data_IF_640486783955
#
_entry.id   IF_640486783955
#
_cell.length_a   1.000
_cell.length_b   1.000
_cell.length_c   1.000
_cell.angle_alpha   90.00
_cell.angle_beta   90.00
_cell.angle_gamma   90.00
#
_symmetry.space_group_name_H-M   'P 1'
#
loop_
_entity.id
_entity.type
_entity.pdbx_description
1 polymer ?
#
# COMPACT_ATOMS: atom_id res chain seq x y z
N UNK A 1 23.61 -12.88 7.76
CA UNK A 1 23.39 -11.67 7.72
C UNK A 1 22.92 -11.37 5.88
N UNK A 2 22.03 -11.05 5.54
CA UNK A 2 21.54 -10.95 4.25
C UNK A 2 21.76 -9.39 3.90
N UNK A 3 22.41 -9.55 2.63
CA UNK A 3 22.46 -7.97 2.48
C UNK A 3 21.65 -7.63 1.53
N UNK A 4 21.05 -5.94 2.67
CA UNK A 4 20.21 -5.07 2.01
C UNK A 4 19.71 -4.58 0.47
N UNK A 5 21.19 -4.80 -0.05
CA UNK A 5 20.87 -4.52 -1.40
C UNK A 5 20.48 -5.72 -2.40
N UNK A 6 20.34 -7.14 -1.92
CA UNK A 6 19.59 -8.31 -2.36
C UNK A 6 18.17 -7.87 -2.58
N UNK A 7 17.79 -7.86 -0.93
CA UNK A 7 16.06 -7.16 -1.14
C UNK A 7 15.37 -6.07 -2.24
N UNK A 8 16.46 -5.17 -2.21
CA UNK A 8 16.03 -3.83 -2.87
C UNK A 8 16.14 -4.36 -4.52
N UNK A 9 16.93 -5.52 -4.53
CA UNK A 9 16.93 -5.96 -5.84
C UNK A 9 15.29 -6.43 -6.64
N UNK A 10 15.15 -7.62 -5.76
CA UNK A 10 14.18 -8.42 -5.81
C UNK A 10 13.27 -7.50 -5.64
N UNK A 11 12.73 -6.19 -4.53
CA UNK A 11 11.36 -5.50 -4.60
C UNK A 11 11.81 -4.83 -5.94
N UNK A 12 12.79 -4.34 -6.72
CA UNK A 12 12.99 -3.37 -7.94
C UNK A 12 11.98 -4.52 -9.13
N UNK A 13 13.16 -5.08 -8.91
CA UNK A 13 12.25 -6.73 -9.84
C UNK A 13 10.79 -7.06 -10.16
N UNK A 14 9.99 -7.05 -8.54
CA UNK A 14 8.72 -7.15 -8.95
C UNK A 14 8.11 -6.04 -9.01
N UNK A 15 8.78 -4.87 -9.03
CA UNK A 15 7.45 -3.71 -9.15
C UNK A 15 7.52 -3.34 -10.98
N UNK A 16 9.26 -3.57 -11.21
CA UNK A 16 9.05 -3.99 -12.79
C UNK A 16 8.46 -4.74 -14.02
N UNK A 17 8.44 -6.34 -13.18
CA UNK A 17 7.36 -7.17 -13.30
C UNK A 17 5.99 -6.90 -13.43
N UNK A 18 5.84 -5.81 -12.42
CA UNK A 18 4.01 -5.66 -12.24
C UNK A 18 3.78 -4.75 -13.21
N UNK A 19 4.78 -3.15 -13.30
CA UNK A 19 5.34 -2.34 -14.27
C UNK A 19 4.68 -3.26 -15.44
N UNK A 20 5.43 -3.83 -16.01
CA UNK A 20 5.59 -4.84 -17.18
C UNK A 20 4.61 -5.23 -17.81
N UNK A 21 3.87 -5.65 -16.58
CA UNK A 21 1.94 -6.62 -16.75
C UNK A 21 1.04 -5.61 -17.03
N UNK A 22 1.04 -4.34 -16.30
CA UNK A 22 0.30 -2.84 -16.50
C UNK A 22 0.27 -2.54 -17.79
N UNK A 23 1.61 -2.80 -18.18
CA UNK A 23 2.22 -1.76 -19.72
C UNK A 23 1.72 -2.62 -20.65
N UNK A 24 1.50 -3.50 -20.69
CA UNK A 24 0.45 -4.60 -21.53
C UNK A 24 -0.60 -4.90 -21.54
N UNK A 25 -1.04 -4.19 -20.41
CA UNK A 25 -2.97 -4.65 -20.05
C UNK A 25 -3.36 -3.07 -19.64
N UNK A 26 -2.54 -2.27 -20.53
CA UNK A 26 -3.05 -0.54 -20.57
C UNK A 26 -4.30 -0.25 -20.90
N UNK A 27 -4.65 -0.66 -21.90
CA UNK A 27 -6.12 -0.47 -22.48
C UNK A 27 -7.16 -0.91 -21.92
N UNK A 28 -7.22 -2.32 -21.51
CA UNK A 28 -8.19 -2.74 -20.45
C UNK A 28 -8.09 -1.90 -19.08
N UNK A 29 -7.09 -1.52 -18.58
CA UNK A 29 -6.48 -0.88 -17.55
C UNK A 29 -7.23 0.68 -17.26
N UNK A 30 -7.11 1.34 -18.36
CA UNK A 30 -7.57 2.42 -18.91
C UNK A 30 -9.20 2.55 -18.45
N UNK A 31 -9.40 1.37 -19.06
CA UNK A 31 -10.99 1.71 -19.15
C UNK A 31 -11.45 1.59 -18.04
N UNK A 32 -11.24 0.13 -16.97
CA UNK A 32 -11.61 0.06 -15.95
C UNK A 32 -11.53 1.12 -14.70
N UNK A 33 -9.60 1.91 -15.12
CA UNK A 33 -9.64 3.21 -14.49
C UNK A 33 -11.03 4.52 -14.22
N UNK A 34 -11.11 4.12 -15.56
CA UNK A 34 -12.29 5.23 -15.88
C UNK A 34 -13.53 5.36 -15.36
N UNK A 35 -13.78 3.63 -15.47
CA UNK A 35 -15.15 3.42 -14.62
C UNK A 35 -15.40 3.98 -13.72
N UNK A 36 -14.24 4.18 -12.69
CA UNK A 36 -14.58 5.12 -11.37
C UNK A 36 -13.27 5.93 -11.15
N UNK A 37 -13.25 6.69 -11.49
CA UNK A 37 -12.15 7.56 -11.92
C UNK A 37 -11.74 7.97 -10.04
N UNK A 38 -12.39 8.42 -9.69
CA UNK A 38 -12.76 8.61 -8.14
C UNK A 38 -11.73 7.60 -7.72
N UNK A 39 -12.46 7.01 -6.91
CA UNK A 39 -12.36 5.37 -6.06
C UNK A 39 -10.81 4.93 -6.51
N UNK A 40 -10.53 4.77 -7.44
CA UNK A 40 -9.47 4.46 -8.53
C UNK A 40 -7.91 5.17 -8.10
N UNK A 41 -8.34 6.23 -8.11
CA UNK A 41 -7.42 7.58 -7.96
C UNK A 41 -6.62 7.51 -6.52
N UNK A 42 -8.02 7.55 -5.60
CA UNK A 42 -7.59 6.86 -3.99
C UNK A 42 -6.93 5.94 -4.03
N UNK A 43 -7.30 4.62 -4.37
CA UNK A 43 -6.25 3.47 -4.44
C UNK A 43 -5.36 3.46 -5.46
N UNK A 44 -4.67 4.27 -6.31
CA UNK A 44 -3.58 4.14 -6.58
C UNK A 44 -2.79 5.15 -6.16
N UNK A 45 -3.35 6.35 -4.98
CA UNK A 45 -2.55 6.94 -3.98
C UNK A 45 -2.10 6.63 -2.90
N UNK A 46 -2.98 5.16 -2.35
CA UNK A 46 -2.91 4.96 -1.53
C UNK A 46 -1.90 3.54 -1.68
N UNK A 47 -1.80 3.07 -2.73
CA UNK A 47 -0.46 1.78 -3.42
C UNK A 47 0.67 2.81 -3.65
N UNK A 48 0.77 3.84 -4.04
CA UNK A 48 1.88 4.89 -4.45
C UNK A 48 2.49 4.95 -2.91
N UNK A 49 1.96 5.33 -1.90
CA UNK A 49 2.31 5.57 -0.14
C UNK A 49 2.31 4.21 0.39
N UNK A 50 2.37 3.31 0.25
CA UNK A 50 2.36 2.25 0.71
C UNK A 50 3.83 1.48 0.16
N UNK A 51 4.09 1.51 -1.10
CA UNK A 51 5.23 1.45 -1.86
C UNK A 51 6.66 2.08 -1.97
N UNK A 52 5.85 3.73 -1.22
CA UNK A 52 7.12 4.76 -1.24
C UNK A 52 7.40 4.33 0.55
N UNK A 53 6.28 3.81 1.44
CA UNK A 53 6.74 3.79 2.71
C UNK A 53 7.35 2.49 2.88
N UNK A 54 7.47 1.50 2.33
CA UNK A 54 7.92 0.14 2.30
C UNK A 54 9.74 0.43 1.54
N UNK A 55 9.97 1.14 0.81
CA UNK A 55 11.19 1.51 0.08
C UNK A 55 12.15 2.15 1.49
N UNK A 56 11.50 3.38 2.39
CA UNK A 56 12.10 4.07 2.66
C UNK A 56 12.69 3.16 4.20
N UNK A 57 11.74 1.90 4.72
CA UNK A 57 12.00 1.28 5.68
C UNK A 57 13.47 0.62 5.07
N UNK A 58 13.46 -0.04 3.80
CA UNK A 58 14.72 -0.86 3.77
C UNK A 58 16.26 0.40 3.51
N UNK A 59 15.55 1.54 2.93
CA UNK A 59 16.73 2.41 2.91
C UNK A 59 17.51 3.19 4.43
N UNK A 60 16.15 3.02 4.96
CA UNK A 60 16.50 3.76 6.60
C UNK A 60 17.33 2.68 7.40
N UNK A 61 16.97 1.38 7.06
CA UNK A 61 17.78 0.21 7.97
C UNK A 61 19.10 0.15 7.23
N UNK A 62 19.24 0.36 6.30
CA UNK A 62 21.17 -0.05 6.07
C UNK A 62 22.21 0.58 6.89
N UNK A 63 22.28 1.91 7.16
CA UNK A 63 22.92 2.89 8.26
C UNK A 63 23.29 2.03 9.59
N UNK A 64 21.69 1.23 10.10
CA UNK A 64 21.76 1.38 11.41
C UNK A 64 22.77 -0.18 11.60
N UNK A 65 21.89 -1.19 10.72
CA UNK A 65 23.20 -2.57 10.31
C UNK A 65 24.42 -1.92 10.66
N UNK A 66 25.35 -1.00 9.82
CA UNK A 66 26.49 -0.10 9.59
C UNK A 66 26.82 0.04 10.97
N UNK A 67 26.19 0.81 11.58
CA UNK A 67 26.61 1.04 13.09
C UNK A 67 26.64 0.31 13.83
N UNK A 68 25.97 -0.36 14.11
CA UNK A 68 25.87 -2.01 14.83
C UNK A 68 27.17 -2.49 14.46
N UNK A 69 27.53 -3.27 13.57
CA UNK A 69 28.55 -3.56 13.03
C UNK A 69 29.80 -3.06 13.00
N UNK A 70 29.87 -1.56 13.33
CA UNK A 70 31.36 -0.94 13.28
C UNK A 70 31.20 -1.06 15.00
N UNK A 71 30.58 -0.60 15.55
CA UNK A 71 30.45 -0.39 17.14
C UNK A 71 30.99 -1.67 17.47
N UNK A 72 30.59 -3.15 16.83
CA UNK A 72 30.93 -4.42 17.39
C UNK A 72 32.48 -5.08 17.26
N UNK A 73 32.76 -3.85 16.06
CA UNK A 73 34.39 -4.55 15.84
C UNK A 73 35.48 -3.74 16.32
N UNK A 74 35.05 -2.77 17.15
CA UNK A 74 35.96 -1.71 18.25
C UNK A 74 36.62 -0.70 17.18
N UNK A 75 36.34 -1.03 15.98
CA UNK A 75 37.26 0.08 15.10
C UNK A 75 37.19 1.54 15.52
N UNK A 76 38.24 2.20 16.15
CA UNK A 76 38.35 3.21 16.68
C UNK A 76 38.57 4.32 15.25
N UNK A 77 37.29 5.32 15.40
CA UNK A 77 37.22 6.38 14.25
C UNK A 77 35.59 7.26 14.35
N UNK A 78 35.33 7.94 15.69
CA UNK A 78 34.04 8.36 15.92
C UNK A 78 34.54 9.74 15.01
N UNK A 79 34.31 9.91 14.18
CA UNK A 79 34.29 11.12 13.11
C UNK A 79 33.95 10.56 12.15
N UNK A 80 32.73 10.89 11.72
CA UNK A 80 31.80 11.57 10.37
C UNK A 80 31.31 10.46 9.77
N UNK A 81 30.22 9.62 10.37
CA UNK A 81 28.89 9.17 10.07
C UNK A 81 27.54 9.34 10.64
N UNK A 82 26.44 10.27 9.56
CA UNK A 82 25.50 11.35 10.00
C UNK A 82 24.84 9.81 11.36
N UNK A 83 24.29 10.44 12.23
CA UNK A 83 24.03 10.03 13.16
C UNK A 83 22.16 9.24 12.65
N UNK A 84 22.19 7.78 12.81
CA UNK A 84 21.29 7.46 12.82
C UNK A 84 19.95 7.81 13.53
N UNK A 85 18.62 7.88 12.17
CA UNK A 85 17.84 8.55 12.46
C UNK A 85 16.90 7.92 13.72
N UNK A 86 17.11 6.30 13.99
CA UNK A 86 16.43 6.06 14.68
C UNK A 86 16.99 5.61 15.82
N UNK A 87 18.38 5.65 16.22
CA UNK A 87 19.58 5.25 16.71
C UNK A 87 20.03 7.02 17.34
N UNK A 88 19.69 8.12 16.75
CA UNK A 88 19.88 9.39 17.65
C UNK A 88 19.53 9.40 18.87
N UNK A 89 18.88 9.15 19.88
CA UNK A 89 18.65 9.33 21.42
C UNK A 89 19.52 8.27 21.96
N UNK A 90 20.25 7.01 21.48
CA UNK A 90 21.47 6.67 21.78
C UNK A 90 22.69 7.51 21.72
N UNK A 91 22.95 7.57 19.90
CA UNK A 91 24.09 8.50 19.70
C UNK A 91 24.26 9.91 20.71
N UNK A 92 22.82 10.25 21.20
CA UNK A 92 23.46 11.27 22.04
C UNK A 92 23.52 11.11 23.47
N UNK A 93 23.04 10.51 24.05
CA UNK A 93 23.73 9.73 25.38
C UNK A 93 24.48 8.87 25.69
N UNK A 94 25.35 8.28 24.34
CA UNK A 94 26.82 7.97 24.18
C UNK A 94 27.43 8.82 24.16
N UNK A 95 27.53 9.93 23.10
CA UNK A 95 28.33 10.95 23.10
C UNK A 95 28.71 11.74 24.49
N UNK A 96 27.97 11.60 25.69
CA UNK A 96 28.05 12.86 26.71
C UNK A 96 29.19 11.67 27.47
N UNK A 97 29.19 10.60 27.24
CA UNK A 97 29.84 9.57 28.14
C UNK A 97 31.30 9.29 27.70
N UNK A 98 32.04 10.13 28.70
CA UNK A 98 34.16 9.74 29.06
C UNK A 98 34.16 8.33 29.33
N UNK A 99 35.36 7.60 28.25
CA UNK A 99 35.95 7.00 28.16
C UNK A 99 36.10 6.00 29.37
N UNK A 100 35.58 6.05 30.39
CA UNK A 100 36.44 5.72 31.43
C UNK A 100 36.08 4.40 32.80
N UNK A 101 34.75 4.11 32.92
CA UNK A 101 33.79 3.15 32.91
C UNK A 101 32.78 2.63 32.28
N UNK A 102 33.58 1.78 31.17
CA UNK A 102 31.88 1.05 30.82
C UNK A 102 31.40 0.01 31.79
N UNK A 103 30.63 0.46 32.08
CA UNK A 103 29.03 -0.35 32.91
C UNK A 103 27.80 -0.04 32.47
N UNK A 104 27.75 0.24 31.24
CA UNK A 104 26.34 0.00 30.54
C UNK A 104 25.26 -1.50 31.52
N UNK A 105 24.87 -0.68 32.22
CA UNK A 105 23.53 -1.77 32.84
C UNK A 105 22.68 -2.35 31.87
N UNK A 106 22.77 -3.73 31.85
CA UNK A 106 22.00 -4.29 30.85
C UNK A 106 20.35 -3.73 30.92
N UNK A 107 19.76 -3.37 31.70
CA UNK A 107 18.94 -2.72 31.82
C UNK A 107 18.80 -1.29 31.03
N UNK A 108 20.03 -0.41 30.76
CA UNK A 108 19.79 0.47 29.55
C UNK A 108 19.76 0.06 28.38
N UNK A 109 21.15 -0.79 27.68
CA UNK A 109 20.60 -1.22 26.44
C UNK A 109 19.02 -1.88 26.36
N UNK A 110 18.62 -2.83 26.97
CA UNK A 110 17.03 -3.24 27.20
C UNK A 110 16.13 -2.58 27.20
N UNK A 111 15.77 -0.75 27.59
CA UNK A 111 15.14 0.30 27.88
C UNK A 111 15.15 0.79 25.69
N UNK A 112 16.67 1.21 25.17
CA UNK A 112 16.76 1.23 24.06
C UNK A 112 16.40 0.24 23.19
N UNK A 113 16.60 -1.13 23.01
CA UNK A 113 16.07 -2.20 22.50
C UNK A 113 14.29 -2.27 21.98
N UNK A 114 13.80 -1.95 23.40
CA UNK A 114 12.60 -1.53 23.49
C UNK A 114 11.82 -0.47 22.63
N UNK A 115 12.36 0.65 23.13
CA UNK A 115 12.31 1.53 21.83
C UNK A 115 12.52 1.63 20.74
N UNK A 116 13.78 0.72 20.05
CA UNK A 116 13.88 0.76 18.42
C UNK A 116 12.77 -0.80 18.36
N UNK A 117 12.43 -1.18 19.10
CA UNK A 117 11.50 -2.95 18.65
C UNK A 117 10.45 -2.00 18.65
N UNK A 118 9.37 -1.22 19.59
CA UNK A 118 8.28 -0.29 19.49
C UNK A 118 8.04 0.45 18.32
N UNK A 119 9.40 1.27 17.88
CA UNK A 119 8.82 1.91 16.42
C UNK A 119 8.98 1.03 15.06
N UNK A 120 9.57 -0.09 15.34
CA UNK A 120 9.89 -0.84 13.92
C UNK A 120 8.14 -1.78 14.07
N UNK A 121 7.65 -2.25 15.22
CA UNK A 121 6.23 -2.64 15.38
C UNK A 121 5.77 -1.74 14.61
N UNK A 122 5.33 -0.23 15.64
CA UNK A 122 4.52 0.81 14.82
C UNK A 122 4.75 1.13 13.31
N UNK A 123 5.67 0.88 12.65
CA UNK A 123 5.97 1.09 11.26
C UNK A 123 5.23 -0.33 10.53
N UNK A 124 5.70 -1.45 11.25
CA UNK A 124 4.65 -2.48 11.05
C UNK A 124 3.22 -2.57 10.53
N UNK A 125 2.91 -2.04 11.47
CA UNK A 125 1.47 -1.76 11.99
C UNK A 125 0.43 -1.07 10.73
N UNK A 126 1.42 0.06 10.44
CA UNK A 126 0.99 0.99 9.22
C UNK A 126 1.08 0.17 7.95
N UNK A 127 1.64 -0.48 7.30
CA UNK A 127 1.85 -1.30 6.12
C UNK A 127 0.47 -2.03 6.11
N UNK A 128 0.39 -2.99 7.40
CA UNK A 128 -0.20 -3.70 7.55
C UNK A 128 -1.77 -2.84 7.20
N UNK A 129 -1.66 -2.10 7.95
CA UNK A 129 -3.22 -0.99 7.67
C UNK A 129 -3.46 -0.60 6.10
N UNK A 130 -2.38 -0.03 5.71
CA UNK A 130 -2.79 0.50 4.13
C UNK A 130 -2.90 -0.75 3.19
N UNK A 131 -2.34 -1.97 3.55
CA UNK A 131 -3.27 -3.52 2.83
C UNK A 131 -3.97 -3.72 2.91
N UNK A 132 -4.90 -3.34 4.40
CA UNK A 132 -5.81 -3.48 4.86
C UNK A 132 -7.16 -2.21 3.98
N UNK A 133 -6.71 -0.99 3.94
CA UNK A 133 -7.29 0.14 3.49
C UNK A 133 -7.39 -0.15 1.63
N UNK A 134 -5.79 -0.99 1.20
CA UNK A 134 -6.57 -0.99 0.00
C UNK A 134 -7.68 -1.47 -0.54
N UNK A 135 -7.95 -2.86 -0.03
CA UNK A 135 -8.75 -4.05 0.42
C UNK A 135 -10.11 -3.63 0.81
N UNK A 136 -10.12 -2.78 1.98
CA UNK A 136 -11.15 -2.17 2.34
C UNK A 136 -11.98 -0.79 1.31
N UNK A 137 -11.17 -0.44 0.26
CA UNK A 137 -11.68 0.71 -0.80
C UNK A 137 -11.90 -0.20 -2.01
N UNK A 138 -11.06 -1.17 -2.50
CA UNK A 138 -11.71 -1.88 -3.57
C UNK A 138 -12.69 -2.30 -3.29
N UNK A 139 -13.34 -2.97 -1.82
CA UNK A 139 -14.59 -3.18 -1.89
C UNK A 139 -15.67 -2.22 -1.65
N UNK A 140 -15.18 -0.91 -1.26
CA UNK A 140 -16.21 0.23 -1.17
C UNK A 140 -16.25 0.47 -2.37
N UNK A 141 -15.62 0.57 -3.62
CA UNK A 141 -15.71 0.90 -4.97
C UNK A 141 -17.16 -0.28 -5.49
N UNK A 142 -16.59 -1.00 -5.42
CA UNK A 142 -17.93 -2.10 -5.54
C UNK A 142 -19.43 -1.86 -5.12
N UNK A 143 -19.25 -1.43 -3.69
CA UNK A 143 -20.70 -0.99 -3.22
C UNK A 143 -21.25 -0.13 -3.74
N UNK A 144 -20.45 1.12 -4.20
CA UNK A 144 -20.42 2.16 -4.83
C UNK A 144 -21.16 2.07 -6.27
N UNK A 145 -20.77 1.07 -6.75
CA UNK A 145 -21.03 0.70 -8.45
C UNK A 145 -22.53 -0.25 -8.14
N UNK A 146 -22.53 -0.66 -7.14
CA UNK A 146 -24.00 -1.70 -6.60
C UNK A 146 -24.91 -0.62 -6.61
N UNK A 147 -24.80 0.67 -6.01
CA UNK A 147 -25.80 1.43 -6.05
C UNK A 147 -26.17 1.96 -6.81
N UNK A 148 -25.11 2.65 -7.99
CA UNK A 148 -25.56 2.97 -9.02
C UNK A 148 -26.25 1.66 -9.71
N UNK A 149 -26.11 0.63 -9.31
CA UNK A 149 -27.23 -0.55 -9.77
C UNK A 149 -28.23 -0.01 -9.47
N UNK A 150 -28.88 -0.31 -8.40
CA UNK A 150 -29.77 0.01 -7.28
C UNK A 150 -30.91 1.23 -8.43
N UNK A 151 -30.30 2.74 -8.27
CA UNK A 151 -30.50 3.63 -8.75
C UNK A 151 -31.20 3.52 -10.33
N UNK A 152 -30.16 2.89 -11.12
CA UNK A 152 -30.86 2.52 -12.96
C UNK A 152 -31.99 1.70 -12.51
N UNK A 153 -32.16 0.60 -11.45
CA UNK A 153 -32.97 -0.49 -11.10
C UNK A 153 -35.20 0.69 -10.67
N UNK A 154 -34.61 1.53 -10.23
CA UNK A 154 -35.81 2.24 -9.18
C UNK A 154 -36.23 3.41 -9.93
N UNK A 155 -35.34 3.44 -11.43
CA UNK A 155 -35.57 4.46 -12.72
C UNK A 155 -36.89 3.94 -13.16
N UNK A 156 -36.27 2.98 -13.71
CA UNK A 156 -36.78 1.82 -14.44
C UNK A 156 -38.36 1.34 -13.81
N UNK A 157 -38.43 0.99 -12.94
CA UNK A 157 -39.85 0.15 -11.77
C UNK A 157 -40.74 1.97 -11.80
N UNK A 158 -40.18 2.95 -11.79
CA UNK A 158 -41.02 4.22 -11.51
C UNK A 158 -41.61 5.06 -12.61
N UNK A 159 -40.76 4.28 -13.99
CA UNK A 159 -40.89 5.05 -15.55
C UNK A 159 -41.65 4.33 -16.33
N UNK A 160 -42.17 2.62 -16.16
CA UNK A 160 -43.27 1.90 -16.59
C UNK A 160 -44.85 2.94 -17.17
N UNK A 161 -45.23 3.38 -17.53
CA UNK A 161 -46.37 3.91 -17.27
C UNK A 161 -46.55 3.19 -18.78
N UNK A 162 -48.04 2.22 -18.27
CA UNK A 162 -48.24 0.87 -19.58
C UNK A 162 -49.20 1.59 -20.32
N UNK A 163 -48.56 2.30 -21.53
CA UNK A 163 -49.41 2.94 -22.55
C UNK A 163 -49.63 1.82 -23.79
N UNK A 164 -50.84 1.54 -23.97
CA UNK A 164 -51.26 0.09 -25.07
C UNK A 164 -50.73 0.30 -26.39
N UNK A 165 -50.03 1.37 -26.82
CA UNK A 165 -50.13 1.47 -28.40
C UNK A 165 -48.38 0.57 -29.04
N UNK A 166 -47.40 0.68 -27.94
CA UNK A 166 -46.16 0.38 -29.09
C UNK A 166 -44.76 -0.89 -28.33
N UNK A 167 -45.71 -2.17 -28.25
CA UNK A 167 -44.82 -3.14 -27.71
C UNK A 167 -43.44 -3.47 -28.29
N UNK A 168 -42.91 -2.77 -29.31
CA UNK A 168 -41.36 -2.79 -30.54
C UNK A 168 -40.73 -1.99 -29.47
N UNK A 169 -40.70 -0.43 -29.16
CA UNK A 169 -40.64 0.26 -28.23
C UNK A 169 -40.51 0.20 -27.06
N UNK A 170 -41.57 -0.60 -26.34
CA UNK A 170 -41.02 -1.05 -25.02
C UNK A 170 -40.27 -1.98 -24.64
N UNK A 171 -39.87 -3.15 -25.80
CA UNK A 171 -38.86 -4.26 -25.90
C UNK A 171 -37.76 -3.54 -25.82
N UNK A 172 -37.60 -2.37 -26.96
CA UNK A 172 -36.19 -1.36 -26.65
C UNK A 172 -36.06 -0.80 -25.64
N UNK A 173 -37.06 -0.23 -25.19
CA UNK A 173 -36.44 0.46 -23.97
C UNK A 173 -36.66 -0.69 -22.87
N UNK A 174 -36.91 -2.02 -22.89
CA UNK A 174 -36.62 -3.38 -22.00
C UNK A 174 -35.36 -3.39 -21.64
N UNK A 175 -34.70 -3.85 -23.03
CA UNK A 175 -33.35 -4.44 -23.24
C UNK A 175 -32.07 -2.90 -23.05
N UNK A 176 -32.54 -1.65 -22.91
CA UNK A 176 -31.62 -0.79 -22.74
C UNK A 176 -31.88 -0.80 -21.44
N UNK A 177 -33.09 -0.32 -20.78
CA UNK A 177 -32.74 -0.92 -19.13
C UNK A 177 -32.17 -1.79 -18.64
N UNK A 178 -32.36 -2.90 -18.51
CA UNK A 178 -31.16 -4.12 -18.21
C UNK A 178 -30.14 -4.28 -19.07
N UNK A 179 -29.43 -2.96 -19.99
CA UNK A 179 -27.82 -3.01 -20.40
C UNK A 179 -27.54 -2.09 -19.60
N UNK A 180 -27.77 -1.07 -18.83
CA UNK A 180 -27.51 -0.29 -17.83
C UNK A 180 -26.76 -0.91 -16.27
N UNK A 181 -27.80 -1.86 -15.41
CA UNK A 181 -27.51 -2.23 -14.66
C UNK A 181 -26.18 -3.32 -15.57
N UNK A 182 -26.15 -3.65 -16.08
CA UNK A 182 -24.57 -5.33 -16.72
C UNK A 182 -23.61 -4.52 -16.49
N UNK A 183 -23.83 -3.06 -17.26
CA UNK A 183 -22.66 -1.98 -17.42
C UNK A 183 -22.01 -1.25 -15.87
N UNK A 184 -23.24 -1.44 -15.09
CA UNK A 184 -23.00 -0.89 -13.88
C UNK A 184 -22.09 -2.08 -13.10
N UNK A 185 -22.49 -3.08 -12.93
CA UNK A 185 -21.75 -4.37 -12.52
C UNK A 185 -19.95 -4.20 -12.82
N UNK A 186 -19.78 -4.25 -14.41
CA UNK A 186 -18.90 -4.30 -14.50
C UNK A 186 -17.71 -2.98 -14.01
N UNK A 187 -18.36 -1.95 -13.93
CA UNK A 187 -17.84 -1.03 -13.31
C UNK A 187 -17.14 -0.66 -12.09
N UNK A 188 -18.12 -1.58 -11.42
CA UNK A 188 -18.00 -1.77 -9.83
C UNK A 188 -16.78 -2.82 -9.39
N UNK A 189 -16.58 -3.89 -10.53
CA UNK A 189 -15.69 -4.84 -9.78
C UNK A 189 -14.51 -4.21 -10.41
N UNK A 190 -14.39 -2.94 -11.32
CA UNK A 190 -12.78 -2.58 -11.82
C UNK A 190 -12.02 -2.14 -10.43
N UNK A 191 -12.88 -1.62 -9.55
CA UNK A 191 -12.00 -0.81 -8.40
C UNK A 191 -11.69 -2.19 -7.61
N UNK A 192 -12.45 -3.35 -7.03
CA UNK A 192 -11.61 -4.41 -6.75
C UNK A 192 -10.90 -5.18 -7.24
N UNK A 193 -11.05 -4.91 -8.16
CA UNK A 193 -9.38 -5.32 -9.02
C UNK A 193 -8.11 -4.57 -8.37
N UNK A 194 -8.43 -3.70 -8.35
CA UNK A 194 -7.28 -2.93 -8.45
C UNK A 194 -6.81 -2.46 -6.45
N UNK A 195 -7.72 -2.70 -5.83
CA UNK A 195 -7.77 -3.17 -4.20
C UNK A 195 -7.09 -4.07 -3.97
N UNK A 196 -7.93 -5.27 -4.52
CA UNK A 196 -7.00 -6.70 -4.02
C UNK A 196 -6.04 -6.67 -4.69
N UNK A 197 -5.62 -6.17 -6.18
CA UNK A 197 -4.31 -6.39 -7.11
C UNK A 197 -3.08 -5.47 -5.94
N UNK A 198 -3.64 -4.52 -5.70
CA UNK A 198 -2.40 -3.21 -4.86
C UNK A 198 -2.18 -3.67 -3.83
N UNK A 199 -3.41 -4.14 -3.00
CA UNK A 199 -2.71 -4.88 -1.62
C UNK A 199 -1.95 -6.36 -1.50
N UNK A 200 -2.00 -7.28 -2.68
CA UNK A 200 -1.07 -8.55 -2.58
C UNK A 200 0.21 -8.06 -3.39
N UNK A 201 0.24 -6.39 -4.24
CA UNK A 201 1.51 -5.69 -4.53
C UNK A 201 1.97 -5.38 -3.54
N UNK A 202 1.41 -4.48 -2.49
CA UNK A 202 2.20 -4.01 -0.87
C UNK A 202 2.56 -5.55 -0.23
N UNK A 203 1.94 -6.20 0.09
CA UNK A 203 1.74 -7.51 0.63
C UNK A 203 2.88 -8.18 0.44
N UNK A 204 2.95 -8.66 -0.25
CA UNK A 204 4.56 -9.07 -1.02
C UNK A 204 5.68 -7.96 -0.99
N UNK A 205 5.71 -6.72 -1.23
CA UNK A 205 6.91 -5.88 -0.83
C UNK A 205 7.09 -5.39 0.88
N UNK A 206 6.23 -5.82 1.51
CA UNK A 206 5.75 -5.82 3.19
C UNK A 206 7.24 -7.01 3.28
N UNK A 207 6.51 -8.09 2.85
CA UNK A 207 7.18 -8.74 3.67
C UNK A 207 8.53 -9.08 3.13
N UNK A 208 9.23 -8.54 1.91
CA UNK A 208 10.50 -8.60 1.72
C UNK A 208 11.03 -7.40 2.17
N UNK A 209 10.67 -6.64 3.08
CA UNK A 209 11.34 -5.44 3.55
C UNK A 209 11.23 -5.64 5.13
N UNK A 210 10.76 -6.70 5.86
CA UNK A 210 10.72 -7.68 7.08
C UNK A 210 11.97 -8.41 7.65
#
# INVERSE_FOLDING_TARGET
>A
MSNPRYYLLIIFVFVCLVALVCALLFIPLKQAFMSNWGFNLIIIGALLIGILLNIRRVLILEPEINWIKIFRTGTSGLSVTESPELLKPLAKHLEGLHRDRFSLSALSLRTVLEGIRGRLDESREISRYIIGLLVFLGLLGTFWGLLGTISSVSSIVGGLEVGEENYGQMFQALKASLQEPLRGMGTAFSSSLFGLGGSLILGFIDIQAN
#
